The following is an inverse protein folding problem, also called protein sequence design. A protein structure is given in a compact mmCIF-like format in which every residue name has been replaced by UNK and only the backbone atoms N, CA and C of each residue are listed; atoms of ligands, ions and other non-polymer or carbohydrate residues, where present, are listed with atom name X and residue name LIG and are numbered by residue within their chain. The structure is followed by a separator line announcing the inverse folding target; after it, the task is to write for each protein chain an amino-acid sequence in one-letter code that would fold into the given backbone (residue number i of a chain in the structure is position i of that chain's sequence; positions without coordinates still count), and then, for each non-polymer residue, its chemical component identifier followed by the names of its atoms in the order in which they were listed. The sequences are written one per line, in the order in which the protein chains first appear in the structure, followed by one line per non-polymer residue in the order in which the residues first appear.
data_IF_127080132765
#
_entry.id   IF_127080132765
#
_cell.length_a   1.000
_cell.length_b   1.000
_cell.length_c   1.000
_cell.angle_alpha   90.00
_cell.angle_beta   90.00
_cell.angle_gamma   90.00
#
_symmetry.space_group_name_H-M   'P 1'
#
loop_
_entity.id
_entity.type
_entity.pdbx_description
1 polymer ?
#
# COMPACT_ATOMS: atom_id res chain seq x y z
N UNK A 1 -29.18 -2.63 3.97
CA UNK A 1 -27.73 -3.17 3.93
C UNK A 1 -27.02 -1.92 3.12
N UNK A 2 -25.99 -1.47 3.94
CA UNK A 2 -24.95 -0.44 3.12
C UNK A 2 -24.57 -1.33 1.38
N UNK A 3 -24.33 -0.96 0.46
CA UNK A 3 -23.79 -1.68 -1.06
C UNK A 3 -22.13 -1.15 -0.74
N UNK A 4 -21.79 -2.74 -0.73
CA UNK A 4 -19.98 -2.60 -0.23
C UNK A 4 -19.63 -2.17 -1.93
N UNK A 5 -18.67 -0.46 -1.99
CA UNK A 5 -17.97 -0.47 -3.23
C UNK A 5 -16.61 -1.47 -3.74
N UNK A 6 -16.89 -1.87 -5.05
CA UNK A 6 -15.30 -2.50 -5.08
C UNK A 6 -14.59 -1.80 -5.30
N UNK A 7 -13.06 -2.20 -5.22
CA UNK A 7 -12.28 -2.09 -4.69
C UNK A 7 -11.31 -1.98 -6.51
N UNK A 8 -12.01 -1.27 -7.37
CA UNK A 8 -11.51 -1.59 -8.95
C UNK A 8 -9.84 -0.80 -9.16
N UNK A 9 -9.12 -1.24 -9.92
CA UNK A 9 -7.77 -0.81 -10.32
C UNK A 9 -7.70 -1.21 -11.31
N UNK A 10 -7.59 0.60 -11.84
CA UNK A 10 -7.60 0.86 -13.64
C UNK A 10 -6.34 0.20 -14.22
N UNK A 11 -5.12 0.53 -13.14
CA UNK A 11 -4.13 -0.35 -14.00
C UNK A 11 -2.99 -1.29 -12.48
N UNK A 12 -3.24 -2.64 -12.68
CA UNK A 12 -2.28 -3.26 -11.47
C UNK A 12 -1.25 -3.53 -12.22
N UNK A 13 0.00 -3.49 -13.70
CA UNK A 13 1.42 -2.78 -13.53
C UNK A 13 1.25 -1.61 -13.61
N UNK A 14 2.84 -1.66 -12.85
CA UNK A 14 3.48 -0.33 -12.04
C UNK A 14 4.06 0.26 -13.74
N UNK A 15 4.17 1.68 -13.45
CA UNK A 15 4.45 2.15 -14.51
C UNK A 15 6.07 2.15 -14.42
N UNK A 16 6.49 1.62 -15.48
CA UNK A 16 8.57 1.16 -15.51
C UNK A 16 9.48 2.12 -16.29
N UNK A 17 10.16 3.15 -15.84
CA UNK A 17 11.14 3.62 -16.56
C UNK A 17 10.97 3.33 -17.93
N UNK A 18 11.55 3.82 -18.78
CA UNK A 18 11.52 3.67 -20.47
C UNK A 18 13.20 2.69 -19.67
N UNK A 19 13.24 2.23 -20.93
CA UNK A 19 14.66 1.04 -20.49
C UNK A 19 15.17 0.70 -19.28
N UNK A 20 14.66 0.70 -18.46
CA UNK A 20 14.56 -0.31 -17.14
C UNK A 20 14.63 -1.69 -17.08
N UNK A 21 14.13 -2.43 -18.60
CA UNK A 21 14.29 -3.32 -18.98
C UNK A 21 15.67 -3.99 -19.52
N UNK A 22 16.26 -2.51 -20.25
CA UNK A 22 17.57 -3.18 -20.69
C UNK A 22 18.47 -3.00 -19.95
N UNK A 23 19.02 -1.59 -19.57
CA UNK A 23 19.81 -1.61 -18.51
C UNK A 23 19.83 -1.50 -16.77
N UNK A 24 20.81 -1.96 -16.55
CA UNK A 24 20.76 -2.08 -14.86
C UNK A 24 21.33 -1.15 -14.21
N UNK A 25 22.00 -0.32 -14.90
CA UNK A 25 21.92 1.24 -14.23
C UNK A 25 20.30 2.17 -14.07
N UNK A 26 19.29 1.77 -14.76
CA UNK A 26 18.23 2.33 -14.62
C UNK A 26 17.40 1.53 -14.16
N UNK A 27 17.32 2.16 -12.91
CA UNK A 27 15.84 1.56 -11.81
C UNK A 27 14.63 1.71 -12.19
N UNK A 28 13.89 0.28 -12.42
CA UNK A 28 12.03 0.72 -12.79
C UNK A 28 11.27 2.40 -12.67
N UNK A 29 12.14 2.69 -11.34
CA UNK A 29 11.32 3.84 -10.58
C UNK A 29 10.84 4.49 -11.93
N UNK A 30 9.65 4.91 -12.40
CA UNK A 30 9.05 6.27 -13.34
C UNK A 30 9.79 7.54 -13.64
N UNK A 31 9.98 7.89 -14.54
CA UNK A 31 10.55 8.95 -15.31
C UNK A 31 9.72 9.63 -15.94
N UNK A 32 9.62 11.08 -15.94
CA UNK A 32 8.88 11.68 -17.32
C UNK A 32 10.40 11.76 -18.42
N UNK A 33 9.73 11.11 -19.58
CA UNK A 33 11.13 10.98 -20.43
C UNK A 33 10.89 12.66 -20.91
N UNK A 34 11.70 12.90 -21.53
CA UNK A 34 12.48 14.96 -22.08
C UNK A 34 12.81 15.23 -23.22
N UNK A 35 13.32 13.78 -24.21
CA UNK A 35 13.78 14.45 -24.83
C UNK A 35 12.94 14.28 -26.31
N UNK A 36 13.49 15.02 -27.24
CA UNK A 36 12.73 15.61 -28.67
C UNK A 36 12.04 14.09 -29.37
N UNK A 37 13.12 12.88 -29.44
CA UNK A 37 12.62 12.15 -30.32
C UNK A 37 12.14 10.72 -29.61
N UNK A 38 12.00 10.89 -28.25
CA UNK A 38 11.74 9.96 -27.20
C UNK A 38 9.90 8.99 -27.56
N UNK A 39 10.26 8.40 -28.20
CA UNK A 39 8.72 7.68 -28.98
C UNK A 39 7.98 7.14 -27.61
N UNK A 40 8.12 7.08 -26.41
CA UNK A 40 7.44 7.29 -24.93
C UNK A 40 6.48 8.75 -24.78
N UNK A 41 7.21 9.88 -25.11
CA UNK A 41 6.72 11.38 -24.73
C UNK A 41 5.83 11.23 -25.96
N UNK A 42 6.30 10.75 -27.36
CA UNK A 42 5.28 10.88 -28.62
C UNK A 42 4.22 10.08 -28.62
N UNK A 43 3.87 9.37 -27.48
CA UNK A 43 3.24 8.38 -27.25
C UNK A 43 2.91 7.38 -28.43
N UNK A 44 4.15 6.85 -29.12
CA UNK A 44 3.75 5.71 -30.03
C UNK A 44 2.90 4.12 -30.05
N UNK A 45 2.60 3.86 -30.62
CA UNK A 45 2.18 2.37 -30.61
C UNK A 45 3.18 1.02 -29.91
N UNK A 46 3.03 0.29 -28.81
CA UNK A 46 3.15 -0.49 -28.22
C UNK A 46 4.65 -0.28 -27.77
N UNK A 47 4.42 0.98 -27.10
CA UNK A 47 5.58 1.40 -25.87
C UNK A 47 4.81 1.51 -24.64
N UNK A 48 5.82 1.81 -23.91
CA UNK A 48 5.30 2.06 -22.42
C UNK A 48 4.48 3.46 -21.99
N UNK A 49 3.70 3.11 -21.25
CA UNK A 49 2.30 4.29 -21.10
C UNK A 49 2.86 4.83 -19.70
N UNK A 50 2.13 6.06 -20.16
CA UNK A 50 3.02 6.78 -19.23
C UNK A 50 1.73 7.10 -18.15
N UNK A 51 2.30 7.50 -17.08
CA UNK A 51 1.32 8.00 -15.73
C UNK A 51 0.35 9.24 -16.24
N UNK A 52 -1.04 9.23 -15.74
CA UNK A 52 -1.88 10.42 -15.87
C UNK A 52 -3.26 10.38 -14.76
N UNK A 53 -3.68 11.36 -14.71
CA UNK A 53 -4.37 11.40 -13.74
C UNK A 53 -5.92 10.50 -14.06
N UNK A 54 -5.85 9.69 -15.25
CA UNK A 54 -7.32 9.22 -15.55
C UNK A 54 -6.70 7.74 -14.86
N UNK A 55 -5.15 7.17 -14.82
CA UNK A 55 -5.27 6.24 -13.95
C UNK A 55 -6.13 5.82 -12.53
N UNK A 56 -5.95 7.28 -11.56
CA UNK A 56 -6.70 7.56 -10.43
C UNK A 56 -7.37 6.18 -9.80
N UNK A 57 -7.57 5.65 -9.09
CA UNK A 57 -8.39 5.08 -8.45
C UNK A 57 -9.36 6.18 -7.87
N UNK A 58 -10.51 5.56 -7.95
CA UNK A 58 -11.91 6.12 -7.11
C UNK A 58 -12.06 6.73 -6.10
N UNK A 59 -12.32 8.16 -5.48
CA UNK A 59 -11.63 9.11 -4.12
C UNK A 59 -12.26 7.94 -2.51
N UNK A 60 -13.26 7.17 -2.86
CA UNK A 60 -14.05 6.68 -1.85
C UNK A 60 -13.15 5.44 -1.85
N UNK A 61 -12.41 4.50 -2.09
CA UNK A 61 -11.91 3.23 -2.16
C UNK A 61 -10.70 3.65 -2.16
N UNK A 62 -10.03 4.84 -2.67
CA UNK A 62 -8.68 5.47 -2.39
C UNK A 62 -8.16 4.86 -0.97
N UNK A 63 -6.77 4.04 -1.53
CA UNK A 63 -6.28 3.51 -0.33
C UNK A 63 -7.03 1.93 0.56
N UNK A 64 -7.83 1.57 -0.09
CA UNK A 64 -8.50 0.36 0.48
C UNK A 64 -7.21 -0.63 0.44
N UNK A 65 -7.49 -1.49 1.42
CA UNK A 65 -6.99 -2.68 1.22
C UNK A 65 -7.27 -3.79 0.73
N UNK A 66 -7.12 -4.40 0.08
CA UNK A 66 -8.32 -5.97 -0.14
C UNK A 66 -9.26 -6.49 0.74
N UNK A 67 -9.26 -6.59 1.82
CA UNK A 67 -9.94 -6.86 2.80
C UNK A 67 -11.32 -5.26 3.00
N UNK A 68 -10.83 -4.65 2.14
CA UNK A 68 -11.54 -2.90 2.19
C UNK A 68 -11.49 -2.15 3.15
N UNK A 69 -10.58 -2.40 4.28
CA UNK A 69 -10.00 -1.50 5.57
C UNK A 69 -8.70 -0.32 4.75
N UNK A 70 -8.84 0.73 5.85
CA UNK A 70 -7.56 1.78 5.30
C UNK A 70 -6.27 0.98 6.19
N UNK A 71 -5.50 0.81 5.61
CA UNK A 71 -4.18 0.91 6.18
C UNK A 71 -3.26 2.07 7.10
N UNK A 72 -3.44 2.12 8.15
CA UNK A 72 -2.82 2.75 9.66
C UNK A 72 -1.88 2.35 9.91
N UNK A 73 -0.18 3.02 9.62
CA UNK A 73 1.12 2.82 10.70
C UNK A 73 1.03 3.32 11.83
N UNK A 74 1.44 2.03 12.50
CA UNK A 74 1.43 2.77 14.13
C UNK A 74 2.98 2.06 14.84
N UNK A 75 3.47 3.22 15.52
CA UNK A 75 5.01 3.15 16.51
C UNK A 75 4.59 2.73 17.54
N UNK A 76 3.50 3.22 18.44
CA UNK A 76 3.47 3.12 19.81
C UNK A 76 2.15 2.24 20.30
N UNK A 77 2.01 2.40 21.25
CA UNK A 77 0.38 1.56 21.81
C UNK A 77 -0.29 2.68 21.76
N UNK A 78 -0.13 4.20 22.41
CA UNK A 78 -0.88 5.24 22.78
C UNK A 78 -1.80 5.69 21.29
N UNK A 79 -0.78 5.41 19.89
CA UNK A 79 -1.66 5.79 18.76
C UNK A 79 -2.38 4.35 18.52
N UNK A 80 -2.10 3.36 19.09
CA UNK A 80 -3.26 1.96 18.76
C UNK A 80 -4.78 2.33 19.45
N UNK A 81 -4.51 2.72 20.73
CA UNK A 81 -5.50 3.54 21.65
C UNK A 81 -6.44 4.67 20.79
N UNK A 82 -5.69 5.44 20.37
CA UNK A 82 -6.55 6.35 19.27
C UNK A 82 -7.53 6.06 18.26
N UNK A 83 -7.30 4.54 17.78
CA UNK A 83 -8.35 3.94 16.73
C UNK A 83 -8.91 3.47 17.50
N UNK A 84 -9.36 2.95 18.58
CA UNK A 84 -10.34 2.17 19.25
C UNK A 84 -11.68 2.26 18.84
N UNK A 85 -12.14 4.00 18.54
CA UNK A 85 -13.62 4.42 17.85
C UNK A 85 -13.39 3.81 16.42
N UNK A 86 -12.66 3.61 15.62
CA UNK A 86 -12.60 3.69 14.07
C UNK A 86 -12.39 2.01 13.48
N UNK A 87 -12.47 0.93 14.79
CA UNK A 87 -11.91 -0.72 14.73
C UNK A 87 -12.49 -1.06 13.57
N UNK A 88 -13.97 -0.59 13.35
CA UNK A 88 -14.61 -1.13 11.77
C UNK A 88 -13.92 -1.21 10.26
N UNK A 89 -13.31 0.17 10.59
CA UNK A 89 -12.81 1.10 8.55
C UNK A 89 -11.40 0.41 8.81
N UNK A 90 -10.12 0.22 10.06
CA UNK A 90 -9.05 0.63 9.99
C UNK A 90 -8.35 -0.97 10.10
N UNK A 91 -6.76 -1.23 9.52
CA UNK A 91 -6.59 -2.22 9.64
C UNK A 91 -5.21 -1.56 9.96
N UNK A 92 -4.22 -2.09 11.25
CA UNK A 92 -3.05 -1.82 11.57
C UNK A 92 -1.74 -2.82 10.97
N UNK A 93 -0.94 -1.79 10.83
CA UNK A 93 0.27 -2.12 10.10
C UNK A 93 1.75 -1.77 11.24
N UNK A 94 1.98 -2.60 12.09
CA UNK A 94 2.98 -2.30 12.93
C UNK A 94 4.42 -1.83 12.79
N UNK A 95 5.08 -0.73 13.16
CA UNK A 95 6.55 -0.35 12.09
C UNK A 95 7.10 -1.16 12.73
N UNK A 96 8.43 -1.31 11.59
CA UNK A 96 9.31 -2.30 11.47
C UNK A 96 10.54 -2.38 12.12
N UNK A 97 10.54 -0.83 13.21
CA UNK A 97 11.36 -0.34 14.38
C UNK A 97 11.09 -0.81 16.06
N UNK A 98 9.79 -1.01 15.78
CA UNK A 98 9.16 -1.63 17.40
C UNK A 98 10.29 -2.84 17.60
N UNK A 99 10.63 -3.10 18.89
CA UNK A 99 10.75 -4.21 19.43
C UNK A 99 10.20 -5.03 19.11
N UNK A 100 10.62 -6.61 19.40
CA UNK A 100 9.81 -7.72 19.39
C UNK A 100 8.55 -7.82 20.63
N UNK A 101 9.26 -7.79 21.86
CA UNK A 101 8.46 -7.41 22.98
C UNK A 101 7.40 -6.14 23.25
N UNK A 102 7.61 -4.87 22.84
CA UNK A 102 6.74 -4.33 22.42
C UNK A 102 5.76 -4.35 21.11
N UNK A 103 5.81 -4.94 20.37
CA UNK A 103 5.23 -5.57 19.46
C UNK A 103 3.68 -6.90 20.06
N UNK A 104 4.59 -7.66 20.78
CA UNK A 104 3.45 -8.58 21.63
C UNK A 104 2.41 -7.74 22.69
N UNK A 105 2.69 -6.55 23.18
CA UNK A 105 1.73 -5.84 23.97
C UNK A 105 0.47 -5.22 22.96
N UNK A 106 1.59 -4.80 21.95
CA UNK A 106 0.02 -4.26 20.84
C UNK A 106 -0.65 -5.20 20.21
N UNK A 107 0.04 -6.39 19.92
CA UNK A 107 -1.09 -7.40 19.45
C UNK A 107 -2.05 -7.70 20.61
N UNK A 108 -1.59 -8.08 21.49
CA UNK A 108 -3.03 -8.35 22.76
C UNK A 108 -3.73 -7.38 22.89
N UNK A 109 -3.21 -6.56 23.28
CA UNK A 109 -4.00 -4.96 23.27
C UNK A 109 -5.20 -5.08 21.92
N UNK A 110 -4.47 -5.38 20.70
CA UNK A 110 -5.46 -5.17 19.20
C UNK A 110 -6.34 -6.31 19.26
N UNK A 111 -6.04 -7.30 19.83
CA UNK A 111 -7.01 -8.53 19.73
C UNK A 111 -7.88 -8.00 20.60
N UNK A 112 -7.85 -7.77 22.01
CA UNK A 112 -9.01 -6.91 22.91
C UNK A 112 -10.01 -6.29 22.29
N UNK A 113 -9.23 -5.23 21.10
CA UNK A 113 -9.83 -4.15 20.97
C UNK A 113 -10.71 -4.20 19.45
N UNK A 114 -10.83 -5.61 19.08
CA UNK A 114 -10.88 -6.41 18.06
C UNK A 114 -10.35 -5.46 16.53
N UNK A 115 -8.85 -4.74 16.35
CA UNK A 115 -8.27 -4.43 15.36
C UNK A 115 -7.29 -5.78 14.08
N UNK A 116 -7.83 -5.55 13.27
CA UNK A 116 -7.01 -6.13 12.46
C UNK A 116 -5.70 -5.96 12.42
N UNK A 117 -5.04 -6.59 12.60
CA UNK A 117 -3.15 -6.29 11.84
C UNK A 117 -2.98 -6.89 10.97
N UNK A 118 -2.15 -6.51 9.58
CA UNK A 118 -1.98 -6.75 8.70
C UNK A 118 -0.53 -7.50 8.52
N UNK A 119 0.31 -7.46 9.55
CA UNK A 119 1.36 -7.84 9.49
C UNK A 119 1.60 -8.70 11.14
N UNK A 120 0.95 -9.38 11.62
CA UNK A 120 0.88 -10.13 12.96
C UNK A 120 2.39 -10.03 13.13
N UNK A 121 3.10 -10.37 14.36
CA UNK A 121 4.30 -11.39 14.85
C UNK A 121 3.79 -12.99 14.55
N UNK A 122 4.54 -13.60 13.41
CA UNK A 122 5.11 -15.03 13.89
C UNK A 122 5.44 -15.72 14.88
N UNK A 123 4.67 -15.72 16.09
CA UNK A 123 5.22 -16.49 16.70
C UNK A 123 5.85 -17.75 15.95
N UNK A 124 7.37 -17.69 16.36
CA UNK A 124 7.56 -19.54 15.96
C UNK A 124 7.32 -19.77 17.34
N UNK A 125 6.50 -21.29 17.34
CA UNK A 125 6.52 -21.79 18.80
C UNK A 125 7.63 -22.50 19.42
N UNK A 126 8.18 -22.44 20.19
CA UNK A 126 9.30 -22.75 20.22
C UNK A 126 10.15 -23.97 19.92
N UNK A 127 11.29 -24.07 19.30
CA UNK A 127 11.95 -25.14 19.56
C UNK A 127 12.60 -25.38 20.75
#
# INVERSE_FOLDING_TARGET
MVKKIPVIKKKIKKFNRHHSDRYKRLKKNWRKPKGIDSCVRRRFKGRTLMPNIGYGSDKRTKNFLKNGLFKVKIENIRELKSLAMSNKKISIEISKRISSFKKKKIVDLALIMDIKINNPLILKKGD
#
